data_IF_526135886213
#
_entry.id   IF_526135886213
#
_cell.length_a   1.000
_cell.length_b   1.000
_cell.length_c   1.000
_cell.angle_alpha   90.00
_cell.angle_beta   90.00
_cell.angle_gamma   90.00
#
_symmetry.space_group_name_H-M   'P 1'
#
loop_
_entity.id
_entity.type
_entity.pdbx_description
1 polymer ?
#
# COMPACT_ATOMS: atom_id res chain seq x y z
N UNK A 1 31.76 -7.70 -34.26
CA UNK A 1 31.64 -8.26 -32.93
C UNK A 1 30.43 -8.85 -32.92
N UNK A 2 30.23 -10.06 -32.74
CA UNK A 2 28.61 -10.52 -32.69
C UNK A 2 28.47 -11.24 -31.52
N UNK A 3 27.46 -10.78 -30.73
CA UNK A 3 26.91 -11.28 -29.65
C UNK A 3 26.91 -12.60 -29.38
N UNK A 4 28.18 -13.57 -28.54
CA UNK A 4 27.98 -15.00 -28.20
C UNK A 4 26.63 -15.22 -27.23
N UNK A 5 25.74 -15.74 -27.61
CA UNK A 5 24.22 -16.28 -27.01
C UNK A 5 24.72 -17.08 -25.72
N UNK A 6 24.49 -17.10 -24.27
CA UNK A 6 24.99 -17.73 -23.25
C UNK A 6 24.38 -18.91 -23.38
N UNK A 7 24.95 -20.13 -23.12
CA UNK A 7 24.46 -21.47 -23.19
C UNK A 7 23.15 -21.64 -22.44
N UNK A 8 22.72 -23.09 -22.45
CA UNK A 8 21.40 -22.82 -22.08
C UNK A 8 21.42 -23.60 -20.49
N UNK A 9 20.84 -23.03 -19.81
CA UNK A 9 20.64 -23.95 -18.15
C UNK A 9 21.05 -25.36 -18.59
N UNK A 10 21.57 -25.83 -17.94
CA UNK A 10 21.41 -27.24 -17.41
C UNK A 10 21.00 -28.41 -17.00
N UNK A 11 20.07 -29.36 -16.87
CA UNK A 11 19.78 -30.54 -15.73
C UNK A 11 20.11 -30.09 -14.57
N UNK A 12 19.22 -29.75 -13.12
CA UNK A 12 19.63 -30.24 -12.07
C UNK A 12 20.08 -31.62 -11.60
N UNK A 13 21.43 -31.26 -10.80
CA UNK A 13 21.92 -32.28 -10.69
C UNK A 13 21.60 -32.20 -8.95
N UNK A 14 21.92 -33.85 -8.95
CA UNK A 14 22.20 -33.93 -7.15
C UNK A 14 22.81 -33.46 -6.33
N UNK A 15 22.87 -32.44 -5.23
CA UNK A 15 24.23 -32.11 -4.79
C UNK A 15 25.02 -33.61 -3.55
N UNK A 16 26.31 -33.55 -3.70
CA UNK A 16 26.98 -34.11 -2.78
C UNK A 16 26.70 -33.67 -1.78
N UNK A 17 27.33 -34.59 -0.58
CA UNK A 17 27.68 -33.76 1.07
C UNK A 17 28.77 -32.90 0.95
N UNK A 18 29.91 -33.14 -0.29
CA UNK A 18 30.97 -32.03 -0.46
C UNK A 18 30.37 -30.76 -0.77
N UNK A 19 29.45 -30.77 -1.94
CA UNK A 19 29.00 -29.44 -2.12
C UNK A 19 28.34 -28.78 -1.54
N UNK A 20 27.67 -29.33 -0.73
CA UNK A 20 27.07 -28.74 0.80
C UNK A 20 28.36 -28.06 1.87
N UNK A 21 28.75 -28.68 2.05
CA UNK A 21 29.64 -28.30 2.46
C UNK A 21 30.83 -27.10 2.50
N UNK A 22 30.93 -27.21 1.02
CA UNK A 22 31.78 -25.62 0.23
C UNK A 22 30.93 -24.98 0.08
N UNK A 23 29.24 -24.82 -0.18
CA UNK A 23 28.47 -23.64 0.17
C UNK A 23 28.54 -23.13 1.70
N UNK A 24 28.17 -23.90 2.73
CA UNK A 24 28.59 -23.49 3.47
C UNK A 24 29.31 -22.89 4.20
N UNK A 25 30.28 -23.31 3.84
CA UNK A 25 32.03 -22.26 4.11
C UNK A 25 31.90 -21.43 3.16
N UNK A 26 30.84 -21.40 2.21
CA UNK A 26 31.05 -19.95 1.33
C UNK A 26 30.69 -18.69 2.17
N UNK A 27 28.59 -19.58 2.27
CA UNK A 27 28.35 -18.66 2.98
C UNK A 27 28.70 -17.98 4.42
N UNK A 28 29.25 -19.07 5.05
CA UNK A 28 30.20 -18.33 6.37
C UNK A 28 31.40 -17.56 6.46
N UNK A 29 31.45 -17.33 5.35
CA UNK A 29 32.88 -16.15 4.62
C UNK A 29 32.30 -15.13 4.32
N UNK A 30 31.21 -15.36 3.29
CA UNK A 30 30.91 -14.14 2.17
C UNK A 30 29.68 -13.61 2.75
N UNK A 31 29.02 -13.50 3.68
CA UNK A 31 28.05 -13.13 3.82
C UNK A 31 27.93 -11.67 4.06
N UNK A 32 28.35 -10.91 3.38
CA UNK A 32 28.60 -9.10 4.18
C UNK A 32 27.34 -8.53 2.86
N UNK A 33 26.19 -9.05 2.67
CA UNK A 33 25.32 -8.79 1.73
C UNK A 33 23.99 -9.06 1.37
N UNK A 34 22.66 -8.87 0.72
CA UNK A 34 21.32 -9.53 1.24
C UNK A 34 22.29 -11.03 -0.08
N UNK A 35 20.92 -11.94 0.23
CA UNK A 35 21.30 -13.05 -0.12
C UNK A 35 20.42 -13.42 -1.47
N UNK A 36 19.80 -12.88 -2.37
CA UNK A 36 19.20 -12.49 -3.42
C UNK A 36 19.93 -13.47 -4.75
N UNK A 37 21.26 -13.41 -5.10
CA UNK A 37 22.12 -14.07 -5.59
C UNK A 37 23.72 -14.35 -5.66
N UNK A 38 23.91 -15.83 -4.87
CA UNK A 38 25.18 -15.92 -4.40
C UNK A 38 25.38 -17.40 -5.37
N UNK A 39 26.30 -17.60 -6.29
CA UNK A 39 26.64 -18.33 -6.40
C UNK A 39 28.43 -18.66 -6.45
N UNK A 40 28.69 -19.87 -5.61
CA UNK A 40 30.27 -20.54 -5.12
C UNK A 40 30.89 -20.38 -6.29
N UNK A 41 32.20 -19.48 -6.28
CA UNK A 41 33.09 -19.82 -7.35
C UNK A 41 33.00 -21.16 -8.12
N UNK A 42 33.58 -22.41 -7.30
CA UNK A 42 33.04 -23.82 -7.84
C UNK A 42 32.12 -23.97 -8.56
N UNK A 43 31.50 -23.44 -8.11
CA UNK A 43 29.79 -23.62 -9.35
C UNK A 43 28.97 -22.97 -10.01
N UNK A 44 29.45 -22.20 -10.82
CA UNK A 44 29.27 -20.95 -11.25
C UNK A 44 28.34 -20.77 -12.51
N UNK A 45 27.28 -22.00 -12.19
CA UNK A 45 26.20 -22.17 -13.44
C UNK A 45 24.92 -22.96 -11.93
N UNK A 46 24.93 -22.03 -11.01
CA UNK A 46 23.35 -22.55 -10.22
C UNK A 46 23.30 -21.61 -9.39
N UNK A 47 22.49 -20.74 -9.97
CA UNK A 47 21.70 -20.45 -9.02
C UNK A 47 20.38 -20.88 -7.97
N UNK A 48 21.03 -20.43 -6.87
CA UNK A 48 19.92 -20.93 -5.76
C UNK A 48 18.53 -20.15 -5.68
N UNK A 49 17.78 -20.62 -6.48
CA UNK A 49 16.62 -20.24 -7.40
C UNK A 49 15.80 -20.55 -6.53
N UNK A 50 15.22 -19.03 -5.63
CA UNK A 50 14.25 -18.89 -4.72
C UNK A 50 13.40 -19.05 -5.28
N UNK A 51 12.53 -20.29 -5.77
CA UNK A 51 10.96 -20.64 -6.14
C UNK A 51 10.36 -20.98 -5.01
N UNK A 52 9.01 -19.95 -4.85
CA UNK A 52 8.46 -19.68 -3.64
C UNK A 52 7.48 -21.22 -3.11
N UNK A 53 7.86 -21.58 -2.27
CA UNK A 53 6.99 -23.03 -1.44
C UNK A 53 8.28 -24.16 -1.40
N UNK A 54 9.09 -24.25 -2.07
CA UNK A 54 9.76 -25.41 -1.84
C UNK A 54 11.41 -25.50 -2.03
N UNK A 55 11.58 -24.89 -0.89
CA UNK A 55 13.28 -24.76 -0.37
C UNK A 55 13.07 -25.97 0.56
N UNK A 56 14.11 -26.83 0.64
CA UNK A 56 14.50 -27.76 1.11
C UNK A 56 15.03 -27.71 2.45
N UNK A 57 13.90 -28.85 3.40
CA UNK A 57 14.06 -28.44 4.60
C UNK A 57 15.69 -28.35 5.30
N UNK A 58 16.53 -29.01 4.78
CA UNK A 58 18.29 -28.77 5.02
C UNK A 58 18.90 -27.42 4.79
N UNK A 59 18.39 -27.11 3.77
CA UNK A 59 19.17 -25.83 2.93
C UNK A 59 18.42 -24.77 4.11
N UNK A 60 17.30 -24.96 5.15
CA UNK A 60 16.47 -23.69 5.73
C UNK A 60 16.98 -24.17 7.01
N UNK A 61 17.72 -25.23 7.59
CA UNK A 61 18.46 -25.46 8.84
C UNK A 61 19.59 -25.73 8.90
N UNK A 62 20.13 -25.32 7.60
CA UNK A 62 21.58 -25.29 7.31
C UNK A 62 21.80 -23.43 8.17
N UNK A 63 21.02 -22.76 7.08
CA UNK A 63 20.50 -21.33 7.06
C UNK A 63 20.51 -20.74 8.29
N UNK A 64 19.53 -21.51 9.13
CA UNK A 64 19.26 -21.10 10.50
C UNK A 64 20.18 -21.51 11.24
N UNK A 65 21.18 -22.38 11.25
CA UNK A 65 22.38 -22.65 12.07
C UNK A 65 23.63 -22.10 11.63
N UNK A 66 23.97 -21.26 10.85
CA UNK A 66 24.82 -20.58 10.20
C UNK A 66 24.61 -19.25 10.59
N UNK A 67 23.02 -18.95 10.97
CA UNK A 67 22.41 -16.94 10.93
C UNK A 67 22.85 -16.99 12.94
N UNK A 68 22.47 -18.62 13.82
CA UNK A 68 22.78 -18.24 15.10
C UNK A 68 24.25 -18.74 15.70
N UNK A 69 24.93 -19.38 14.52
CA UNK A 69 26.46 -19.09 14.92
C UNK A 69 27.38 -17.73 14.81
N UNK A 70 26.32 -17.15 14.08
CA UNK A 70 27.22 -16.05 13.55
C UNK A 70 26.38 -14.73 14.65
N UNK A 71 25.55 -14.56 15.14
CA UNK A 71 24.58 -14.28 15.98
C UNK A 71 25.85 -14.76 17.46
N UNK A 72 25.81 -15.58 17.74
CA UNK A 72 26.92 -16.38 18.72
C UNK A 72 28.24 -15.45 18.65
N UNK A 73 28.94 -15.72 17.70
CA UNK A 73 30.47 -15.18 17.45
C UNK A 73 30.25 -14.14 16.94
N UNK A 74 29.11 -12.86 16.43
CA UNK A 74 29.48 -11.30 16.82
C UNK A 74 29.33 -11.01 18.47
N UNK A 75 28.21 -11.69 19.13
CA UNK A 75 28.29 -11.75 20.38
C UNK A 75 29.09 -11.55 21.24
N UNK A 76 29.97 -12.70 21.19
CA UNK A 76 31.46 -12.49 21.66
C UNK A 76 32.48 -12.01 21.25
N UNK A 77 32.59 -11.59 20.07
CA UNK A 77 33.62 -10.71 19.65
C UNK A 77 33.65 -9.22 19.98
N UNK A 78 32.31 -9.37 20.91
CA UNK A 78 32.13 -7.39 21.79
C UNK A 78 31.72 -6.52 20.02
N UNK A 79 31.58 -6.79 18.90
CA UNK A 79 31.43 -6.05 17.94
C UNK A 79 30.40 -5.68 18.23
N UNK A 80 30.21 -3.81 17.99
CA UNK A 80 28.95 -3.08 18.14
C UNK A 80 28.39 -3.35 16.72
N UNK A 81 26.90 -3.20 16.61
CA UNK A 81 26.80 -2.50 15.62
C UNK A 81 26.31 -1.31 15.54
N UNK A 82 26.86 -0.57 14.49
CA UNK A 82 27.33 1.34 14.57
C UNK A 82 25.71 1.56 14.96
N UNK A 83 25.23 2.18 15.70
CA UNK A 83 25.78 3.65 16.40
C UNK A 83 25.34 3.69 17.95
N UNK A 84 26.25 4.56 18.19
CA UNK A 84 26.66 4.53 19.54
C UNK A 84 24.95 4.86 20.97
N UNK A 85 25.25 3.60 21.37
CA UNK A 85 25.05 3.94 23.05
C UNK A 85 25.41 2.79 23.69
N UNK A 86 25.99 3.20 25.09
CA UNK A 86 26.36 2.19 26.37
C UNK A 86 25.23 1.39 26.58
N UNK A 87 25.45 0.02 26.82
CA UNK A 87 24.50 -0.93 27.34
C UNK A 87 24.38 -0.45 28.85
N UNK A 88 23.89 0.50 29.25
CA UNK A 88 22.92 0.41 30.48
C UNK A 88 21.85 -0.95 29.93
N UNK A 89 21.96 -1.41 31.29
CA UNK A 89 20.89 -2.55 31.55
C UNK A 89 19.36 -2.22 31.04
N UNK A 90 18.76 -2.40 29.75
CA UNK A 90 17.41 -2.64 29.62
C UNK A 90 16.77 -2.42 28.20
N UNK A 91 16.09 -3.41 27.27
CA UNK A 91 15.79 -3.30 26.01
C UNK A 91 16.76 -4.01 24.79
N UNK A 92 16.93 -5.44 25.39
CA UNK A 92 17.20 -6.33 24.43
C UNK A 92 16.40 -7.03 23.26
N UNK A 93 14.89 -6.91 23.52
CA UNK A 93 13.24 -7.25 23.26
C UNK A 93 13.06 -7.13 21.83
N UNK A 94 13.98 -6.08 21.41
CA UNK A 94 12.74 -5.08 19.37
C UNK A 94 13.25 -6.25 18.24
N UNK A 95 14.35 -7.49 18.45
CA UNK A 95 14.76 -8.45 17.05
C UNK A 95 14.13 -9.48 17.03
N UNK A 96 14.11 -10.08 18.02
CA UNK A 96 13.10 -11.50 18.30
C UNK A 96 11.55 -11.59 18.04
N UNK A 97 10.99 -10.09 17.68
CA UNK A 97 9.27 -10.05 17.81
C UNK A 97 8.80 -10.07 16.34
N UNK A 98 9.44 -10.20 15.22
CA UNK A 98 8.87 -9.15 14.10
C UNK A 98 9.62 -10.08 12.88
N UNK A 99 9.01 -11.43 12.72
CA UNK A 99 9.31 -11.64 11.25
C UNK A 99 8.93 -10.93 9.69
N UNK A 100 9.23 -10.49 9.16
CA UNK A 100 8.66 -9.95 7.81
C UNK A 100 8.77 -11.12 6.93
N UNK A 101 7.11 -11.46 7.17
CA UNK A 101 6.76 -12.72 5.90
C UNK A 101 5.84 -11.84 4.43
N UNK A 102 6.10 -12.76 3.48
CA UNK A 102 5.74 -11.61 2.37
C UNK A 102 5.89 -9.98 2.13
N UNK A 103 3.90 -9.84 2.48
CA UNK A 103 3.56 -8.60 2.14
C UNK A 103 3.33 -7.72 3.48
N UNK A 104 4.04 -8.35 4.38
CA UNK A 104 3.40 -7.69 5.98
C UNK A 104 4.78 -8.39 7.01
N UNK A 105 4.55 -7.78 7.59
CA UNK A 105 5.23 -8.00 9.52
C UNK A 105 4.16 -9.34 10.01
N UNK A 106 4.88 -9.99 10.39
CA UNK A 106 3.89 -11.24 11.44
C UNK A 106 4.67 -11.23 12.40
N UNK A 107 4.14 -10.42 13.53
CA UNK A 107 4.08 -10.39 14.84
C UNK A 107 4.36 -11.56 15.48
N UNK A 108 5.59 -11.74 17.13
CA UNK A 108 4.94 -12.69 17.58
C UNK A 108 3.93 -12.93 18.39
N UNK A 109 3.05 -13.74 19.04
CA UNK A 109 2.35 -13.70 20.23
C UNK A 109 2.74 -12.93 21.48
N UNK A 110 3.86 -12.90 21.95
CA UNK A 110 4.40 -11.79 22.98
C UNK A 110 4.45 -10.32 22.42
N UNK A 111 4.46 -9.98 21.25
CA UNK A 111 4.34 -8.69 20.67
C UNK A 111 2.95 -8.06 20.89
N UNK A 112 1.96 -9.29 20.26
CA UNK A 112 0.48 -8.61 20.86
C UNK A 112 0.22 -8.75 22.53
N UNK A 113 0.70 -9.24 22.78
CA UNK A 113 0.44 -9.50 24.49
C UNK A 113 0.73 -7.92 25.00
N UNK A 114 2.05 -7.92 24.98
CA UNK A 114 3.17 -6.38 24.99
C UNK A 114 2.55 -5.33 24.83
N UNK A 115 1.93 -5.25 23.51
CA UNK A 115 1.05 -4.00 23.01
C UNK A 115 -0.25 -3.96 23.89
N UNK A 116 -0.98 -5.10 24.44
CA UNK A 116 -2.10 -4.69 25.35
C UNK A 116 -2.20 -4.89 26.26
N UNK A 117 -0.92 -5.30 27.04
CA UNK A 117 -0.47 -4.66 28.16
C UNK A 117 0.33 -3.04 28.30
N UNK A 118 1.13 -2.89 27.54
CA UNK A 118 1.05 -1.12 27.08
C UNK A 118 0.44 -0.55 27.27
N UNK A 119 -1.09 -0.77 26.55
CA UNK A 119 -2.27 -0.31 26.06
C UNK A 119 -3.03 0.16 27.34
N UNK A 120 -3.22 -0.71 28.44
CA UNK A 120 -3.81 -1.14 28.87
C UNK A 120 -3.19 -0.27 30.58
N UNK A 121 -1.68 -0.13 30.48
CA UNK A 121 -1.11 0.97 31.38
C UNK A 121 -1.06 2.48 30.74
N UNK A 122 -1.90 2.91 29.50
CA UNK A 122 -1.17 3.80 29.31
C UNK A 122 -2.81 4.83 29.88
N UNK A 123 -2.79 5.77 30.52
CA UNK A 123 -3.27 6.58 30.92
C UNK A 123 -3.63 7.70 30.50
N UNK A 124 -2.99 8.28 28.98
CA UNK A 124 -2.59 9.29 27.98
C UNK A 124 -4.21 9.36 27.46
N UNK A 125 -4.42 8.26 26.45
CA UNK A 125 -5.54 7.83 25.50
C UNK A 125 -7.16 8.37 26.42
N UNK A 126 -7.55 8.84 25.72
CA UNK A 126 -8.71 9.23 26.33
C UNK A 126 -10.13 9.02 25.29
N UNK A 127 -9.60 8.62 24.39
CA UNK A 127 -10.97 8.03 23.39
C UNK A 127 -10.32 7.16 22.20
N UNK A 128 -11.40 6.52 22.14
CA UNK A 128 -10.66 5.37 20.65
C UNK A 128 -9.73 6.04 19.73
N UNK A 129 -10.06 6.70 19.17
CA UNK A 129 -9.19 7.86 18.07
C UNK A 129 -8.04 7.92 18.63
N UNK A 130 -8.26 7.99 20.03
CA UNK A 130 -6.08 8.53 20.53
C UNK A 130 -5.43 6.94 20.67
N UNK A 131 -6.14 5.98 21.31
CA UNK A 131 -5.72 4.80 21.19
C UNK A 131 -5.56 4.19 20.13
N UNK A 132 -6.20 4.47 18.84
CA UNK A 132 -6.04 3.93 17.64
C UNK A 132 -4.73 4.69 16.77
N UNK A 133 -4.15 5.83 17.34
CA UNK A 133 -3.11 6.59 16.83
C UNK A 133 -2.16 6.23 17.53
N UNK A 134 -1.88 5.38 18.51
CA UNK A 134 -1.24 5.13 19.99
C UNK A 134 0.02 3.83 18.65
N UNK A 135 1.26 4.33 18.41
CA UNK A 135 2.28 3.80 18.10
C UNK A 135 3.51 3.43 18.77
N UNK A 136 3.80 1.96 18.94
CA UNK A 136 4.91 1.62 19.62
C UNK A 136 5.41 0.98 19.17
N UNK A 137 7.16 1.51 18.24
CA UNK A 137 8.02 1.20 17.66
C UNK A 137 8.56 -0.70 18.10
N UNK A 138 8.35 -1.46 16.79
CA UNK A 138 8.53 -2.81 16.86
C UNK A 138 7.33 -3.57 17.75
N UNK A 139 6.20 -3.40 17.66
CA UNK A 139 5.13 -3.45 17.49
C UNK A 139 4.07 -3.90 16.91
N UNK A 140 3.12 -4.71 17.13
CA UNK A 140 1.60 -4.55 16.16
C UNK A 140 0.83 -2.92 15.94
N UNK A 141 0.28 -3.03 15.00
CA UNK A 141 -0.41 -1.94 14.95
C UNK A 141 -2.05 -2.22 15.53
N UNK A 142 -2.47 -1.17 16.14
CA UNK A 142 -3.70 -1.77 16.63
C UNK A 142 -5.04 -2.03 15.94
N UNK A 143 -5.02 -2.10 14.14
CA UNK A 143 -5.62 -2.53 13.26
C UNK A 143 -5.39 -4.32 13.32
N UNK A 144 -3.97 -4.72 13.42
CA UNK A 144 -3.26 -6.24 13.74
C UNK A 144 -3.57 -6.78 14.87
N UNK A 145 -3.60 -6.04 16.05
CA UNK A 145 -4.17 -6.54 17.16
C UNK A 145 -6.09 -6.65 17.16
N UNK A 146 -6.99 -5.69 16.36
CA UNK A 146 -7.88 -5.85 16.22
C UNK A 146 -8.28 -6.94 15.63
N UNK A 147 -7.84 -7.37 14.69
CA UNK A 147 -7.93 -8.43 13.87
C UNK A 147 -7.32 -10.01 14.42
N UNK A 148 -6.65 -10.05 15.15
CA UNK A 148 -6.17 -11.23 16.06
C UNK A 148 -6.08 -11.31 17.69
N UNK A 149 -6.39 -10.21 17.95
CA UNK A 149 -6.78 -10.19 19.49
C UNK A 149 -8.21 -9.62 20.07
N UNK A 150 -8.89 -9.33 18.51
CA UNK A 150 -10.00 -8.31 18.99
C UNK A 150 -10.67 -8.36 20.22
N UNK A 151 -11.42 -10.00 20.71
CA UNK A 151 -11.91 -9.90 22.51
C UNK A 151 -10.71 -9.23 23.71
N UNK A 152 -9.56 -9.41 23.70
CA UNK A 152 -8.60 -8.70 24.81
C UNK A 152 -8.63 -7.08 24.47
N UNK A 153 -8.35 -6.78 23.35
CA UNK A 153 -8.52 -5.48 22.81
C UNK A 153 -10.17 -5.15 23.39
N UNK A 154 -11.03 -5.16 23.13
CA UNK A 154 -12.34 -4.58 23.17
C UNK A 154 -12.60 -5.01 24.60
N UNK A 155 -12.17 -5.79 25.65
CA UNK A 155 -12.28 -5.98 27.06
C UNK A 155 -11.31 -4.80 27.63
N UNK A 156 -9.97 -4.13 27.34
CA UNK A 156 -9.24 -3.21 27.99
C UNK A 156 -10.15 -1.87 27.54
N UNK A 157 -10.78 -1.72 26.01
CA UNK A 157 -10.61 -0.98 25.72
C UNK A 157 -12.33 -0.26 26.26
N UNK A 158 -13.18 -1.62 26.62
CA UNK A 158 -14.60 -1.60 27.59
C UNK A 158 -13.99 -0.73 29.01
N UNK A 159 -13.16 -1.77 29.84
CA UNK A 159 -12.60 -1.09 30.75
C UNK A 159 -12.07 0.09 31.24
N UNK A 160 -11.50 0.65 30.32
CA UNK A 160 -11.05 2.21 29.83
C UNK A 160 -12.47 3.11 29.63
N UNK A 161 -13.58 2.77 29.51
CA UNK A 161 -14.71 3.51 28.74
C UNK A 161 -14.60 3.92 27.37
N UNK A 162 -13.78 3.48 27.00
CA UNK A 162 -13.67 3.31 24.94
C UNK A 162 -14.67 2.64 24.90
N UNK A 163 -15.90 3.01 24.95
CA UNK A 163 -17.06 1.87 24.38
C UNK A 163 -17.28 2.36 22.84
N UNK A 164 -16.12 1.50 21.76
CA UNK A 164 -16.13 1.97 20.49
C UNK A 164 -17.09 2.69 20.37
N UNK A 165 -17.77 3.75 19.81
CA UNK A 165 -18.98 4.21 18.99
C UNK A 165 -18.10 3.54 17.63
N UNK A 166 -18.51 2.45 17.44
CA UNK A 166 -19.12 1.97 15.82
C UNK A 166 -20.79 2.31 15.98
N UNK A 167 -20.69 3.83 15.12
CA UNK A 167 -22.07 4.55 15.99
C UNK A 167 -22.78 3.94 15.37
N UNK A 168 -23.54 3.90 15.90
CA UNK A 168 -25.20 2.75 15.76
C UNK A 168 -25.43 3.60 14.44
N UNK A 169 -25.94 2.67 13.57
CA UNK A 169 -26.50 3.06 12.04
C UNK A 169 -27.21 4.33 12.45
N UNK A 170 -27.15 5.50 12.33
CA UNK A 170 -27.65 7.24 12.53
C UNK A 170 -29.25 6.19 12.29
N UNK A 171 -30.09 6.41 12.59
CA UNK A 171 -31.55 5.94 12.75
C UNK A 171 -32.10 7.41 12.09
N UNK A 172 -32.13 7.46 11.26
CA UNK A 172 -33.00 9.06 10.78
C UNK A 172 -34.15 8.99 10.87
N UNK A 173 -35.07 9.81 11.20
CA UNK A 173 -36.43 10.19 11.61
C UNK A 173 -37.29 9.89 9.84
N UNK A 174 -38.06 9.56 9.29
CA UNK A 174 -38.88 9.32 8.22
C UNK A 174 -38.88 10.64 7.69
N UNK A 175 -38.74 11.60 8.30
CA UNK A 175 -38.94 13.14 7.22
C UNK A 175 -37.64 13.39 6.82
N UNK A 176 -36.78 13.10 7.14
CA UNK A 176 -34.97 13.26 7.26
C UNK A 176 -35.00 12.24 5.87
N UNK A 177 -35.38 11.25 5.82
CA UNK A 177 -35.28 10.30 4.62
C UNK A 177 -36.58 10.69 3.42
N UNK A 178 -37.24 11.44 3.52
CA UNK A 178 -38.56 12.21 2.66
C UNK A 178 -37.29 13.33 1.73
N UNK A 179 -36.63 14.05 2.72
CA UNK A 179 -36.06 15.54 2.95
C UNK A 179 -34.79 14.80 1.75
N UNK A 180 -34.44 13.61 2.18
CA UNK A 180 -33.24 13.32 1.50
C UNK A 180 -33.75 12.77 0.19
N UNK A 181 -34.92 11.97 -0.23
CA UNK A 181 -35.67 11.49 -1.51
C UNK A 181 -35.49 13.13 -2.58
N UNK A 182 -36.16 13.67 -1.70
CA UNK A 182 -36.17 15.56 -2.85
C UNK A 182 -35.21 15.72 -3.01
N UNK A 183 -34.09 15.93 -2.37
CA UNK A 183 -33.14 16.53 -2.84
C UNK A 183 -32.47 15.41 -3.97
N UNK A 184 -32.29 14.10 -4.01
CA UNK A 184 -32.21 12.78 -4.82
C UNK A 184 -33.01 13.17 -5.93
N UNK A 185 -33.78 13.84 -6.14
CA UNK A 185 -34.55 14.15 -7.48
C UNK A 185 -34.78 15.36 -7.79
N UNK A 186 -33.84 16.32 -7.09
CA UNK A 186 -33.73 17.42 -7.81
C UNK A 186 -31.73 17.32 -8.44
N UNK A 187 -31.25 17.02 -7.82
CA UNK A 187 -29.97 17.43 -7.86
C UNK A 187 -28.73 15.56 -8.18
N UNK A 188 -27.76 15.89 -8.43
CA UNK A 188 -26.59 15.03 -9.05
C UNK A 188 -26.40 14.19 -7.24
N UNK A 189 -25.83 13.14 -7.81
CA UNK A 189 -25.35 12.09 -6.28
C UNK A 189 -24.20 12.93 -5.77
N UNK A 190 -23.44 13.37 -6.19
CA UNK A 190 -22.11 14.58 -5.91
C UNK A 190 -23.02 15.88 -5.82
N UNK A 191 -23.50 16.76 -5.88
CA UNK A 191 -24.44 17.58 -5.22
C UNK A 191 -25.15 17.56 -4.15
N UNK A 192 -25.66 16.23 -3.93
CA UNK A 192 -26.25 15.99 -3.03
C UNK A 192 -25.03 15.44 -1.48
N UNK A 193 -24.22 14.58 -1.95
CA UNK A 193 -23.00 14.69 -1.42
C UNK A 193 -22.56 16.24 -0.53
N UNK A 194 -22.23 16.77 -1.28
CA UNK A 194 -21.76 18.13 -0.68
C UNK A 194 -23.09 18.97 -0.17
N UNK A 195 -24.12 18.93 -0.82
CA UNK A 195 -25.20 19.10 0.21
C UNK A 195 -25.42 18.67 1.52
N UNK A 196 -25.12 17.67 1.53
CA UNK A 196 -25.27 16.66 2.71
C UNK A 196 -24.12 16.99 4.07
N UNK A 197 -22.80 17.57 3.53
CA UNK A 197 -21.47 17.69 3.96
C UNK A 197 -22.02 19.42 4.67
N UNK A 198 -22.57 19.91 3.73
CA UNK A 198 -23.09 21.05 4.33
C UNK A 198 -24.23 21.35 5.86
N UNK A 199 -25.17 20.84 5.15
CA UNK A 199 -26.39 20.20 6.46
C UNK A 199 -25.95 19.66 7.45
N UNK A 200 -25.31 18.35 7.55
CA UNK A 200 -24.73 17.65 8.29
C UNK A 200 -25.85 16.62 8.78
N UNK A 201 -27.36 17.17 8.71
CA UNK A 201 -27.74 16.18 9.34
C UNK A 201 -28.94 14.68 8.32
N UNK A 202 -28.12 15.03 7.01
CA UNK A 202 -29.23 14.15 5.99
C UNK A 202 -28.28 12.61 5.55
N UNK A 203 -28.84 11.08 5.55
CA UNK A 203 -28.58 10.51 5.25
C UNK A 203 -27.38 10.21 3.95
N UNK A 204 -26.36 9.39 4.07
CA UNK A 204 -25.57 8.87 2.97
C UNK A 204 -26.03 8.00 1.95
N UNK A 205 -25.67 8.52 1.13
CA UNK A 205 -26.37 7.66 -0.64
C UNK A 205 -26.41 6.54 -0.36
N UNK A 206 -25.49 5.71 0.43
CA UNK A 206 -25.77 4.72 0.43
C UNK A 206 -26.35 3.83 2.34
N UNK A 207 -27.05 5.05 3.01
CA UNK A 207 -27.78 4.71 3.83
C UNK A 207 -29.23 4.59 3.28
N UNK A 208 -28.74 5.83 2.24
CA UNK A 208 -30.50 5.51 1.66
C UNK A 208 -30.90 4.60 0.78
N UNK A 209 -29.82 3.82 0.13
CA UNK A 209 -29.71 1.86 -0.91
C UNK A 209 -29.87 1.47 -0.08
N UNK A 210 -29.77 1.00 1.38
CA UNK A 210 -29.82 0.27 2.43
C UNK A 210 -30.95 0.05 2.91
N UNK A 211 -31.51 1.32 3.12
CA UNK A 211 -32.94 1.60 3.17
C UNK A 211 -33.75 0.54 1.90
N UNK A 212 -33.41 1.10 1.19
CA UNK A 212 -34.56 0.47 -0.13
C UNK A 212 -34.26 -0.95 -0.36
N UNK A 213 -33.40 -1.03 -0.13
CA UNK A 213 -32.78 -2.67 0.05
C UNK A 213 -33.72 -3.67 0.80
N UNK A 214 -33.99 -2.53 2.22
CA UNK A 214 -35.05 -3.42 3.31
C UNK A 214 -36.48 -3.51 3.24
N UNK A 215 -36.75 -1.72 2.60
CA UNK A 215 -38.14 -1.41 2.66
C UNK A 215 -38.55 -1.35 0.91
N UNK A 216 -39.45 -2.18 0.29
CA UNK A 216 -39.65 -2.41 -0.63
C UNK A 216 -40.77 -0.83 -0.86
N UNK A 217 -41.69 -0.13 -0.52
CA UNK A 217 -41.98 0.91 -0.83
C UNK A 217 -41.60 1.77 -0.78
N UNK A 218 -40.59 2.63 0.05
CA UNK A 218 -39.74 3.05 -0.20
C UNK A 218 -38.70 3.16 -0.87
N UNK A 219 -38.32 2.20 -1.44
CA UNK A 219 -37.60 1.68 -2.99
C UNK A 219 -38.66 2.27 -4.02
N UNK A 220 -39.77 1.88 -3.67
CA UNK A 220 -40.71 1.74 -5.41
C UNK A 220 -40.65 3.98 -5.28
N UNK A 221 -40.63 4.53 -4.30
CA UNK A 221 -41.06 6.00 -4.05
C UNK A 221 -39.52 6.44 -4.46
N UNK A 222 -38.50 5.71 -3.94
CA UNK A 222 -36.96 6.05 -4.71
C UNK A 222 -36.68 6.66 -5.83
N UNK A 223 -37.37 5.64 -6.71
CA UNK A 223 -37.10 4.71 -7.72
C UNK A 223 -37.78 5.54 -8.78
N UNK A 224 -39.20 6.05 -8.18
CA UNK A 224 -40.54 6.65 -8.93
C UNK A 224 -40.05 8.37 -9.40
N UNK A 225 -38.87 8.76 -7.90
CA UNK A 225 -38.64 10.58 -7.65
C UNK A 225 -37.74 10.36 -8.34
N UNK A 226 -36.39 9.35 -8.72
CA UNK A 226 -34.98 10.18 -9.33
C UNK A 226 -35.50 10.45 -10.92
N UNK A 227 -34.93 11.33 -11.34
CA UNK A 227 -34.91 11.68 -12.48
C UNK A 227 -34.67 10.10 -13.41
N UNK A 228 -35.36 9.80 -13.93
CA UNK A 228 -34.64 8.63 -15.28
C UNK A 228 -34.10 9.76 -16.26
N UNK A 229 -32.69 9.28 -15.53
CA UNK A 229 -31.80 9.91 -16.73
C UNK A 229 -31.65 8.74 -17.66
N UNK A 230 -32.76 9.19 -19.05
CA UNK A 230 -32.24 8.67 -20.21
C UNK A 230 -31.20 8.30 -20.49
N UNK A 231 -30.53 7.17 -19.73
CA UNK A 231 -28.97 6.64 -20.40
C UNK A 231 -29.67 6.49 -21.77
N UNK A 232 -29.31 6.49 -22.80
CA UNK A 232 -29.65 5.94 -24.11
C UNK A 232 -29.20 4.70 -24.26
N UNK A 233 -30.40 4.03 -24.42
CA UNK A 233 -29.95 2.67 -23.79
C UNK A 233 -29.97 2.16 -25.57
N UNK A 234 -28.69 2.24 -25.97
CA UNK A 234 -28.49 1.58 -27.06
C UNK A 234 -29.04 0.22 -27.58
N UNK A 235 -30.09 0.06 -28.26
CA UNK A 235 -29.90 -1.65 -28.78
C UNK A 235 -29.53 -1.20 -30.21
N UNK A 236 -28.25 -2.61 -30.43
CA UNK A 236 -27.17 -2.85 -31.52
C UNK A 236 -27.96 -4.16 -31.96
N UNK A 237 -27.74 -4.10 -33.19
CA UNK A 237 -28.13 -4.79 -34.34
C UNK A 237 -26.49 -6.04 -33.91
N UNK A 238 -27.43 -7.86 -34.14
CA UNK A 238 -26.11 -8.70 -34.60
C UNK A 238 -25.15 -8.09 -35.29
N UNK A 239 -25.41 -7.69 -36.70
CA UNK A 239 -24.42 -7.38 -37.42
C UNK A 239 -23.84 -6.37 -36.98
N UNK A 240 -24.00 -5.42 -36.12
CA UNK A 240 -23.16 -4.59 -35.41
C UNK A 240 -22.43 -4.94 -34.44
N UNK A 241 -22.91 -5.60 -34.18
CA UNK A 241 -21.67 -6.70 -32.77
C UNK A 241 -20.76 -7.38 -33.76
N UNK A 242 -20.99 -7.91 -34.83
CA UNK A 242 -20.15 -8.71 -35.32
C UNK A 242 -19.18 -7.43 -36.32
N UNK A 243 -19.47 -6.73 -36.58
CA UNK A 243 -18.64 -5.33 -37.53
C UNK A 243 -17.58 -5.11 -36.34
N UNK A 244 -18.40 -5.06 -34.79
CA UNK A 244 -17.30 -4.74 -33.52
C UNK A 244 -16.06 -5.54 -33.50
N UNK A 245 -16.65 -7.02 -33.64
CA UNK A 245 -15.45 -8.02 -33.61
C UNK A 245 -14.71 -7.76 -34.55
N UNK A 246 -15.09 -7.80 -35.58
CA UNK A 246 -13.95 -7.66 -36.69
C UNK A 246 -13.40 -6.84 -36.97
N UNK A 247 -13.80 -5.57 -36.39
CA UNK A 247 -13.08 -4.17 -36.28
C UNK A 247 -11.72 -4.51 -35.24
N UNK A 248 -12.10 -5.15 -33.92
CA UNK A 248 -11.63 -5.58 -32.98
C UNK A 248 -10.36 -6.43 -33.47
N UNK A 249 -10.70 -7.70 -34.17
CA UNK A 249 -9.72 -8.53 -35.07
C UNK A 249 -8.54 -7.90 -35.44
N UNK A 250 -8.93 -6.55 -36.52
CA UNK A 250 -8.34 -6.24 -37.45
C UNK A 250 -7.51 -5.13 -37.25
N UNK A 251 -8.00 -3.43 -36.31
CA UNK A 251 -7.51 -2.81 -35.81
C UNK A 251 -7.11 -3.09 -34.21
N UNK A 252 -7.43 -4.32 -33.75
CA UNK A 252 -7.08 -4.05 -32.14
C UNK A 252 -7.98 -3.39 -31.38
N UNK A 253 -8.09 -3.88 -29.81
CA UNK A 253 -8.69 -3.06 -29.18
C UNK A 253 -8.73 -1.44 -28.81
N UNK A 254 -7.47 -0.93 -28.85
CA UNK A 254 -7.14 0.52 -28.62
C UNK A 254 -7.82 1.32 -29.74
N UNK A 255 -7.59 0.83 -31.30
CA UNK A 255 -7.93 1.95 -32.20
C UNK A 255 -9.83 1.10 -32.00
N UNK A 256 -10.38 0.25 -31.59
CA UNK A 256 -11.79 0.36 -32.10
C UNK A 256 -11.91 1.16 -30.58
N UNK A 257 -11.55 1.67 -28.90
CA UNK A 257 -12.59 2.36 -28.30
C UNK A 257 -11.99 4.15 -28.73
N UNK A 258 -11.04 4.46 -29.45
CA UNK A 258 -10.53 5.81 -30.23
C UNK A 258 -11.81 5.85 -31.00
N UNK A 259 -12.09 5.12 -31.87
CA UNK A 259 -13.03 4.91 -33.03
C UNK A 259 -14.76 4.68 -32.23
N UNK A 260 -14.91 4.70 -31.05
CA UNK A 260 -16.10 3.88 -30.73
C UNK A 260 -16.79 5.24 -30.28
N UNK A 261 -17.78 5.89 -31.02
CA UNK A 261 -18.71 6.86 -31.17
C UNK A 261 -19.92 5.86 -30.31
N UNK A 262 -20.71 7.09 -29.14
CA UNK A 262 -22.48 6.29 -29.03
C UNK A 262 -22.93 6.29 -29.47
N UNK A 263 -23.64 5.03 -29.57
CA UNK A 263 -24.91 4.86 -30.12
C UNK A 263 -24.41 4.32 -31.77
N UNK A 264 -23.26 4.52 -32.40
CA UNK A 264 -22.86 3.79 -33.60
C UNK A 264 -22.35 2.52 -33.40
N UNK A 265 -21.42 2.88 -32.36
CA UNK A 265 -20.83 1.14 -32.16
C UNK A 265 -21.24 0.70 -30.98
N UNK A 266 -21.32 -0.67 -30.53
CA UNK A 266 -21.45 -1.30 -29.27
C UNK A 266 -20.14 -0.79 -28.04
N UNK A 267 -20.61 -0.02 -26.87
CA UNK A 267 -19.59 0.11 -26.09
C UNK A 267 -19.00 -1.09 -25.27
N UNK A 268 -17.90 -1.19 -24.49
CA UNK A 268 -17.21 -2.43 -24.57
C UNK A 268 -18.41 -3.41 -23.27
N UNK A 269 -18.86 -2.75 -22.45
CA UNK A 269 -19.79 -3.62 -21.80
C UNK A 269 -20.55 -3.95 -22.35
N UNK A 270 -21.25 -3.41 -23.52
CA UNK A 270 -22.12 -3.96 -24.33
C UNK A 270 -22.05 -5.12 -25.07
N UNK A 271 -20.51 -5.22 -25.19
CA UNK A 271 -20.09 -6.36 -26.17
C UNK A 271 -19.96 -7.65 -24.69
N UNK A 272 -19.35 -7.28 -24.09
CA UNK A 272 -19.10 -8.16 -22.77
C UNK A 272 -20.32 -8.69 -22.26
N UNK A 273 -21.58 -8.01 -21.94
CA UNK A 273 -22.86 -8.45 -21.87
C UNK A 273 -23.55 -9.33 -22.85
N UNK A 274 -23.33 -9.02 -24.06
CA UNK A 274 -23.68 -10.06 -25.08
C UNK A 274 -22.58 -11.31 -24.56
N UNK A 275 -21.39 -11.25 -24.87
CA UNK A 275 -20.63 -12.27 -24.61
C UNK A 275 -21.26 -13.55 -23.50
N UNK A 276 -21.44 -12.63 -22.40
CA UNK A 276 -21.94 -13.49 -20.97
C UNK A 276 -23.77 -14.48 -21.44
N UNK A 277 -24.24 -13.74 -22.26
CA UNK A 277 -24.96 -14.74 -22.79
C UNK A 277 -24.85 -15.37 -23.73
N UNK A 278 -24.18 -14.97 -25.08
CA UNK A 278 -23.94 -16.15 -25.94
C UNK A 278 -22.73 -16.78 -26.17
N UNK A 279 -22.91 -18.38 -26.20
CA UNK A 279 -21.53 -18.67 -26.14
C UNK A 279 -20.80 -18.61 -27.59
N UNK A 280 -21.20 -18.33 -28.55
CA UNK A 280 -20.23 -18.74 -30.03
C UNK A 280 -19.97 -17.39 -30.13
N UNK A 281 -20.67 -16.39 -29.71
CA UNK A 281 -19.82 -14.93 -29.64
C UNK A 281 -18.51 -14.65 -28.54
N UNK A 282 -19.17 -15.39 -27.46
CA UNK A 282 -17.74 -15.49 -26.79
C UNK A 282 -16.72 -15.87 -26.98
N UNK A 283 -16.54 -17.17 -27.43
CA UNK A 283 -15.31 -17.87 -28.14
C UNK A 283 -14.97 -16.75 -29.03
N UNK A 284 -15.85 -16.28 -30.51
CA UNK A 284 -14.73 -15.48 -31.07
C UNK A 284 -14.41 -14.21 -30.76
N UNK A 285 -14.96 -13.78 -29.61
CA UNK A 285 -14.48 -12.61 -28.69
C UNK A 285 -12.76 -13.10 -28.29
N UNK A 286 -13.07 -14.12 -27.25
CA UNK A 286 -11.61 -15.02 -26.49
C UNK A 286 -10.46 -14.64 -27.42
N UNK A 287 -10.16 -15.03 -28.59
CA UNK A 287 -9.29 -15.60 -29.14
C UNK A 287 -8.46 -13.69 -29.26
N UNK A 288 -9.25 -12.58 -29.68
CA UNK A 288 -8.75 -11.55 -29.33
C UNK A 288 -8.60 -10.76 -27.84
N UNK A 289 -9.43 -11.29 -27.00
CA UNK A 289 -9.24 -10.58 -25.35
C UNK A 289 -7.52 -11.23 -24.79
N UNK A 290 -7.28 -12.60 -25.84
CA UNK A 290 -6.10 -13.25 -24.73
C UNK A 290 -4.78 -12.43 -25.67
N UNK A 291 -5.05 -11.88 -27.09
CA UNK A 291 -4.32 -11.07 -27.38
C UNK A 291 -3.92 -9.76 -27.08
N UNK A 292 -5.06 -8.98 -26.23
CA UNK A 292 -5.04 -8.01 -25.73
C UNK A 292 -4.31 -8.38 -23.97
N UNK A 293 -4.57 -9.46 -23.08
CA UNK A 293 -4.17 -9.66 -22.39
C UNK A 293 -2.56 -9.84 -22.46
N UNK A 294 -2.10 -10.49 -23.36
CA UNK A 294 -0.91 -11.00 -23.80
C UNK A 294 0.36 -9.66 -24.13
N UNK A 295 -0.73 -9.16 -25.23
CA UNK A 295 0.39 -7.62 -25.52
C UNK A 295 0.54 -6.61 -23.96
N UNK A 296 -0.31 -7.06 -23.37
CA UNK A 296 -0.56 -6.18 -21.91
C UNK A 296 0.77 -6.29 -21.38
N UNK A 297 0.64 -7.97 -21.22
CA UNK A 297 1.95 -8.36 -20.18
C UNK A 297 3.44 -7.90 -20.90
N UNK A 298 3.54 -7.80 -21.97
CA UNK A 298 4.16 -8.14 -22.85
C UNK A 298 5.10 -6.46 -22.60
N UNK A 299 4.38 -5.91 -22.65
CA UNK A 299 4.27 -4.34 -22.46
C UNK A 299 4.99 -4.14 -21.53
N UNK A 300 4.38 -4.36 -20.48
CA UNK A 300 4.26 -4.43 -18.96
C UNK A 300 5.58 -4.85 -18.30
N UNK A 301 6.08 -6.41 -19.30
CA UNK A 301 7.82 -6.85 -18.67
C UNK A 301 8.63 -5.85 -19.58
N UNK A 302 8.54 -5.71 -21.15
CA UNK A 302 9.52 -4.67 -21.36
C UNK A 302 9.84 -2.96 -20.64
N UNK A 303 8.60 -2.35 -19.78
CA UNK A 303 8.59 -1.53 -19.19
C UNK A 303 9.55 -1.61 -17.85
N UNK A 304 9.30 -2.66 -17.39
CA UNK A 304 10.19 -3.42 -15.92
C UNK A 304 11.38 -4.00 -16.51
N UNK A 305 11.71 -4.04 -17.32
CA UNK A 305 12.67 -4.52 -18.48
C UNK A 305 13.81 -3.31 -18.26
N UNK A 306 13.44 -2.13 -19.09
CA UNK A 306 13.58 -0.70 -19.32
C UNK A 306 14.35 -0.19 -17.76
N UNK A 307 13.26 -0.42 -16.60
CA UNK A 307 13.36 0.38 -15.62
C UNK A 307 14.68 -0.34 -14.36
N UNK A 308 14.74 -1.43 -14.84
CA UNK A 308 15.96 -2.33 -14.31
C UNK A 308 17.65 -1.97 -14.79
N UNK A 309 17.78 -1.08 -16.03
CA UNK A 309 18.89 -0.52 -16.04
C UNK A 309 19.48 0.39 -14.92
N UNK A 310 20.16 0.05 -13.94
CA UNK A 310 20.71 0.24 -12.63
C UNK A 310 21.50 1.78 -13.09
N UNK A 311 21.26 2.87 -13.33
CA UNK A 311 22.03 4.23 -13.70
C UNK A 311 22.88 4.01 -12.56
N UNK A 312 24.63 3.66 -12.80
CA UNK A 312 25.65 4.06 -11.89
C UNK A 312 25.43 5.78 -11.38
N UNK A 313 24.76 5.75 -9.96
CA UNK A 313 24.98 7.09 -9.60
C UNK A 313 26.32 7.77 -9.53
N UNK A 314 26.45 9.49 -9.36
CA UNK A 314 27.43 9.96 -8.97
C UNK A 314 27.29 9.65 -7.53
N UNK A 315 28.51 9.46 -6.82
CA UNK A 315 28.46 9.14 -4.98
C UNK A 315 28.37 10.77 -4.66
N UNK A 316 28.46 11.19 -3.22
CA UNK A 316 28.59 12.37 -2.33
C UNK A 316 26.92 13.29 -2.93
N UNK A 317 27.39 14.91 -2.39
CA UNK A 317 26.87 15.59 -2.79
C UNK A 317 25.31 15.83 -3.75
N UNK A 318 26.25 15.84 -4.49
CA UNK A 318 25.47 16.01 -6.30
C UNK A 318 24.28 14.68 -6.44
N UNK A 319 25.45 13.51 -5.75
CA UNK A 319 23.89 12.06 -6.20
C UNK A 319 23.12 11.82 -4.68
N UNK A 320 23.37 12.93 -4.16
CA UNK A 320 21.80 13.14 -3.06
C UNK A 320 21.05 14.03 -3.74
N UNK A 321 21.67 15.33 -4.02
CA UNK A 321 20.47 16.09 -4.67
C UNK A 321 19.65 15.29 -5.94
N UNK A 322 20.79 14.57 -6.74
CA UNK A 322 19.71 13.95 -7.89
C UNK A 322 18.95 12.87 -7.19
N UNK A 323 19.30 12.24 -6.21
CA UNK A 323 18.48 10.79 -5.65
C UNK A 323 17.02 11.65 -4.83
N UNK A 324 17.39 12.83 -4.67
CA UNK A 324 15.90 13.23 -3.66
C UNK A 324 15.15 14.34 -5.20
N UNK A 325 15.93 14.37 -6.02
CA UNK A 325 14.86 14.77 -7.34
C UNK A 325 14.52 13.53 -8.25
N UNK A 326 14.93 12.53 -8.07
CA UNK A 326 14.37 11.34 -8.67
C UNK A 326 13.11 10.72 -7.80
N UNK A 327 13.30 10.76 -6.55
CA UNK A 327 12.70 10.62 -5.85
C UNK A 327 10.90 11.36 -5.58
N UNK A 328 11.56 12.55 -5.63
CA UNK A 328 10.17 13.34 -6.07
C UNK A 328 9.74 13.19 -7.23
N UNK A 329 10.14 13.30 -8.21
CA UNK A 329 9.74 13.21 -9.75
C UNK A 329 9.31 11.30 -9.60
N UNK A 330 9.48 10.31 -9.30
CA UNK A 330 8.97 9.05 -8.96
C UNK A 330 7.80 8.91 -7.96
N UNK A 331 7.38 10.06 -6.96
CA UNK A 331 6.70 9.72 -5.92
C UNK A 331 5.03 10.32 -6.89
N UNK A 332 5.72 11.61 -7.65
CA UNK A 332 4.50 12.44 -7.78
C UNK A 332 3.46 11.69 -9.33
N UNK A 333 4.32 10.54 -9.73
CA UNK A 333 3.80 9.45 -10.81
C UNK A 333 2.35 8.11 -9.99
N UNK A 334 3.07 8.57 -8.58
CA UNK A 334 2.22 7.18 -7.88
C UNK A 334 1.14 7.92 -7.23
N UNK A 335 1.22 9.02 -6.29
CA UNK A 335 0.78 9.85 -5.65
C UNK A 335 -0.44 10.26 -6.44
N UNK A 336 -1.88 10.02 -6.14
CA UNK A 336 -3.06 10.40 -7.26
C UNK A 336 -3.64 11.66 -7.22
N UNK A 337 -3.58 12.41 -7.91
CA UNK A 337 -4.21 13.77 -8.15
C UNK A 337 -5.09 14.26 -7.86
N UNK A 338 -6.17 13.13 -7.12
CA UNK A 338 -7.89 13.44 -6.73
C UNK A 338 -7.26 14.43 -5.61
N UNK A 339 -6.28 14.09 -4.78
CA UNK A 339 -6.17 14.37 -3.75
C UNK A 339 -5.29 16.10 -3.28
N UNK A 340 -6.19 16.84 -1.99
CA UNK A 340 -5.80 18.21 -2.19
C UNK A 340 -4.32 18.45 -2.27
N UNK A 341 -3.80 19.62 -2.73
CA UNK A 341 -2.34 19.71 -2.96
C UNK A 341 -1.62 19.45 -1.94
N UNK A 342 -1.47 20.06 -0.86
CA UNK A 342 -0.78 20.15 0.37
C UNK A 342 -0.59 18.47 0.74
N UNK A 343 -1.97 17.43 1.25
CA UNK A 343 -1.70 16.86 0.82
C UNK A 343 -0.64 15.87 0.13
N UNK A 344 -1.02 15.96 -0.88
CA UNK A 344 -0.35 15.37 -1.94
C UNK A 344 1.21 15.72 -1.76
N UNK A 345 1.56 16.69 -1.67
CA UNK A 345 2.87 17.40 -1.25
C UNK A 345 3.70 17.23 0.24
N UNK A 346 2.96 16.78 0.56
CA UNK A 346 3.61 16.37 2.09
C UNK A 346 3.72 14.32 1.61
N UNK A 347 2.59 13.87 1.22
CA UNK A 347 2.86 12.10 1.32
C UNK A 347 3.78 12.09 0.34
N UNK A 348 4.49 13.08 -0.82
CA UNK A 348 5.70 12.61 -1.37
C UNK A 348 6.28 12.97 -0.91
N UNK A 349 7.10 14.09 0.23
CA UNK A 349 7.97 14.48 1.21
C UNK A 349 7.85 13.31 1.69
N UNK A 350 7.06 12.95 2.57
CA UNK A 350 7.48 11.34 3.10
C UNK A 350 7.80 9.97 2.60
N UNK A 351 7.44 9.93 1.44
CA UNK A 351 8.20 9.05 0.12
C UNK A 351 9.52 9.61 0.08
N UNK A 352 10.14 10.49 -0.25
CA UNK A 352 11.46 11.37 -0.18
C UNK A 352 12.23 10.97 0.91
N UNK A 353 11.74 11.24 1.94
CA UNK A 353 12.36 11.27 3.25
C UNK A 353 12.59 9.85 3.71
N UNK A 354 11.66 8.83 3.40
CA UNK A 354 12.25 7.63 3.50
C UNK A 354 12.95 7.09 2.43
N UNK A 355 13.67 7.61 0.99
CA UNK A 355 14.05 7.47 0.13
C UNK A 355 15.90 7.43 0.70
N UNK A 356 15.77 9.06 1.14
CA UNK A 356 16.80 9.51 1.37
C UNK A 356 17.45 8.42 2.75
N UNK A 357 16.51 8.12 3.88
CA UNK A 357 17.21 7.38 4.71
C UNK A 357 17.70 5.81 4.78
N UNK A 358 17.41 5.89 3.52
CA UNK A 358 17.64 4.24 2.91
C UNK A 358 16.78 3.65 3.37
N UNK A 359 15.71 3.82 3.96
CA UNK A 359 14.48 3.26 4.29
C UNK A 359 13.51 2.46 3.26
N UNK A 360 13.68 2.99 1.93
CA UNK A 360 13.23 2.85 0.32
C UNK A 360 14.04 2.74 -0.41
N UNK A 361 13.65 2.03 -1.43
CA UNK A 361 14.80 2.06 -2.62
C UNK A 361 13.56 2.78 -3.62
N UNK A 362 14.54 3.68 -4.61
CA UNK A 362 13.59 4.64 -5.53
C UNK A 362 12.68 3.90 -6.62
N UNK A 363 13.00 2.47 -6.94
CA UNK A 363 12.11 0.91 -7.49
C UNK A 363 11.11 0.59 -6.14
N UNK A 364 11.36 0.66 -4.91
CA UNK A 364 10.23 0.66 -4.69
C UNK A 364 8.71 1.08 -4.16
N UNK A 365 9.09 2.76 -4.53
CA UNK A 365 8.45 3.50 -4.75
C UNK A 365 6.97 3.21 -5.01
N UNK A 366 6.98 2.98 -6.34
CA UNK A 366 5.59 2.69 -6.74
C UNK A 366 4.53 1.56 -6.23
N UNK A 367 5.36 0.15 -5.30
CA UNK A 367 4.67 -0.51 -5.05
C UNK A 367 4.27 -0.02 -3.25
N UNK A 368 4.94 0.90 -3.07
CA UNK A 368 4.51 1.19 -1.46
C UNK A 368 3.67 2.48 -1.40
N UNK A 369 3.48 3.45 -2.63
CA UNK A 369 2.75 4.73 -2.69
C UNK A 369 1.84 4.63 -1.86
N UNK A 370 0.69 3.57 -1.87
CA UNK A 370 -0.52 3.08 -1.26
C UNK A 370 -0.50 3.02 0.52
N UNK A 371 0.64 2.59 0.94
CA UNK A 371 1.13 2.92 2.23
C UNK A 371 1.29 4.35 2.72
N UNK A 372 1.86 4.81 2.11
CA UNK A 372 2.16 5.81 2.41
C UNK A 372 1.21 6.74 2.64
N UNK A 373 0.52 7.02 1.11
CA UNK A 373 -0.97 7.37 1.06
C UNK A 373 -2.22 6.99 2.48
N UNK A 374 -2.18 5.65 2.41
CA UNK A 374 -3.11 5.54 3.60
C UNK A 374 -2.39 5.82 5.26
N UNK A 375 -1.15 6.11 4.90
CA UNK A 375 -0.67 6.14 6.60
C UNK A 375 -1.32 7.86 7.21
N UNK A 376 -0.68 8.58 5.77
CA UNK A 376 -0.92 9.88 6.00
C UNK A 376 -2.86 10.39 6.40
N UNK A 377 -3.27 9.74 5.76
CA UNK A 377 -5.03 9.53 5.79
C UNK A 377 -5.26 9.17 7.20
N UNK A 378 -4.72 7.68 7.61
CA UNK A 378 -5.23 7.12 9.01
C UNK A 378 -4.35 8.16 9.85
N UNK A 379 -3.93 9.73 9.98
CA UNK A 379 -3.14 9.51 11.08
C UNK A 379 -2.01 8.95 11.46
N UNK A 380 -1.25 8.62 11.17
CA UNK A 380 0.09 8.24 11.37
C UNK A 380 1.30 8.81 10.86
N UNK A 381 1.87 8.82 12.48
CA UNK A 381 3.35 8.90 12.43
C UNK A 381 4.53 10.51 11.64
N UNK A 382 3.49 10.70 10.36
CA UNK A 382 4.17 12.10 9.82
C UNK A 382 3.13 13.37 10.07
N UNK A 383 2.19 12.98 9.63
CA UNK A 383 1.14 13.77 9.95
C UNK A 383 0.11 14.43 11.11
N UNK A 384 0.61 13.89 11.62
CA UNK A 384 0.26 13.91 13.54
C UNK A 384 1.40 15.29 14.06
N UNK A 385 2.45 15.29 13.30
CA UNK A 385 2.98 16.73 13.30
C UNK A 385 2.03 17.06 12.94
N UNK A 386 1.02 18.06 13.26
CA UNK A 386 1.00 19.66 12.78
C UNK A 386 1.59 20.41 13.16
N UNK A 387 2.80 20.32 11.90
CA UNK A 387 2.94 21.32 11.46
C UNK A 387 2.28 22.78 11.41
N UNK A 388 1.84 23.19 13.14
CA UNK A 388 1.64 24.59 13.28
C UNK A 388 2.29 25.61 12.28
N UNK A 389 1.83 26.52 12.08
CA UNK A 389 2.45 27.58 10.94
C UNK A 389 3.50 27.94 12.19
N UNK A 390 4.57 27.94 11.64
CA UNK A 390 5.81 28.90 12.25
C UNK A 390 5.04 30.22 12.88
N UNK A 391 4.18 30.42 12.50
CA UNK A 391 3.45 31.53 13.29
C UNK A 391 2.29 31.19 14.00
N UNK A 392 1.84 30.13 14.37
CA UNK A 392 0.60 29.85 15.52
C UNK A 392 1.67 30.02 16.44
N UNK A 393 0.84 30.28 17.59
CA UNK A 393 1.25 29.99 19.01
C UNK A 393 1.66 29.07 19.79
N UNK A 394 2.50 28.78 20.21
CA UNK A 394 3.13 27.74 21.39
C UNK A 394 2.39 26.93 21.91
N UNK A 395 1.59 28.03 22.73
CA UNK A 395 0.32 27.67 23.59
C UNK A 395 -0.74 28.41 22.68
N UNK A 396 -1.92 28.03 23.31
CA UNK A 396 -3.29 28.06 23.05
C UNK A 396 -3.36 29.57 23.72
N UNK A 397 -2.67 30.04 24.50
CA UNK A 397 -2.68 31.25 25.51
C UNK A 397 -1.41 32.35 25.22
N UNK A 398 -0.73 31.99 24.27
CA UNK A 398 0.67 32.63 24.33
C UNK A 398 0.97 33.36 22.97
N UNK A 399 0.88 34.27 22.89
CA UNK A 399 1.35 35.17 22.01
C UNK A 399 3.06 34.61 21.06
N UNK A 400 3.45 33.98 22.13
CA UNK A 400 4.68 33.64 21.39
C UNK A 400 4.84 32.95 20.43
N UNK A 401 5.67 32.34 19.14
CA UNK A 401 5.32 31.60 17.68
C UNK A 401 6.30 31.29 17.69
N UNK A 402 6.37 30.38 16.88
CA UNK A 402 7.65 29.20 16.54
C UNK A 402 8.90 29.88 15.97
N UNK A 403 8.53 31.19 15.65
CA UNK A 403 9.86 31.99 15.01
C UNK A 403 10.45 32.84 15.82
N UNK A 404 9.38 32.99 16.87
CA UNK A 404 10.42 33.94 18.01
C UNK A 404 11.17 33.56 18.44
N UNK A 405 11.40 32.12 18.91
CA UNK A 405 12.55 30.90 19.63
C UNK A 405 13.11 30.63 18.89
N UNK A 406 13.37 31.04 17.34
CA UNK A 406 14.17 30.69 16.44
C UNK A 406 15.20 31.46 15.82
N UNK A 407 14.52 33.05 16.44
CA UNK A 407 15.28 34.18 16.18
C UNK A 407 16.11 34.75 17.47
N UNK A 408 15.51 34.09 18.55
CA UNK A 408 16.35 34.33 19.81
C UNK A 408 17.39 33.14 19.86
N UNK A 409 18.36 33.70 18.96
CA UNK A 409 20.09 33.19 18.90
C UNK A 409 20.10 34.09 19.94
N UNK A 410 20.36 33.33 21.69
CA UNK A 410 21.33 33.40 22.42
C UNK A 410 22.30 32.95 22.01
N UNK A 411 23.40 33.77 20.87
CA UNK A 411 24.58 33.79 21.05
C UNK A 411 25.38 34.74 21.58
N UNK A 412 25.08 34.75 23.02
CA UNK A 412 25.97 35.46 24.08
C UNK A 412 26.76 34.57 24.35
N UNK A 413 27.94 33.98 23.48
CA UNK A 413 29.37 33.64 24.23
C UNK A 413 29.52 33.90 25.81
N UNK A 414 29.22 33.25 26.82
CA UNK A 414 29.18 33.50 28.27
C UNK A 414 30.95 32.85 27.92
N UNK A 415 31.64 33.76 28.42
CA UNK A 415 33.52 33.50 28.45
C UNK A 415 33.50 32.44 29.43
#
# INVERSE_FOLDING_TARGET
>A
MTARKCPPIGRPRKWKDADWDAAIKFFETTLHGSLKSLSPPDLPNYIVVWKRGRTDRRVRELLAAATERRCAAMVAAGLRTGEGKRASGTKSVTFATVEKFGRGLRYSDEAYSEYLARLEADETAESLGEAQKLYWPGLPTFHSVMRRRRQQLQSILSGKGFVGRGGRPRIFEEEVYAEAIRFLSTMSLTEYADHRQAVGALPSAQAILRRAARDPEFARELYSKRPKTEGLSYRYSNEVYEAAISKIGAHGWSAYLEECKPGVWPSLNAIYKRARGDKEFKARLNGKTRERFRLKRELRALTARRQKVALARPDGQLGFLLLQQDAYRMADKFVPRHYAREDRDDIKSDIVAAVLARELEIDEIGDNASWFISEHFRGGVFSSGKFSSLDAPVYDDSSLTYVDRLSSDDYSHIG
#
